data_IF_824344787680
#
_entry.id   IF_824344787680
#
_cell.length_a   1.000
_cell.length_b   1.000
_cell.length_c   1.000
_cell.angle_alpha   90.00
_cell.angle_beta   90.00
_cell.angle_gamma   90.00
#
_symmetry.space_group_name_H-M   'P 1'
#
loop_
_entity.id
_entity.type
_entity.pdbx_description
1 polymer ?
#
# COMPACT_ATOMS: atom_id res chain seq x y z
N UNK A 1 21.94 -35.77 45.52
CA UNK A 1 21.99 -34.50 45.98
C UNK A 1 20.86 -33.44 45.49
N UNK A 2 19.52 -33.17 46.26
CA UNK A 2 18.09 -32.64 46.24
C UNK A 2 18.05 -31.26 45.45
N UNK A 3 17.27 -31.47 44.42
CA UNK A 3 16.06 -29.98 44.35
C UNK A 3 16.22 -29.13 44.65
N UNK A 4 16.34 -27.70 44.33
CA UNK A 4 15.17 -26.63 44.52
C UNK A 4 14.72 -26.22 43.20
N UNK A 5 13.28 -26.32 42.91
CA UNK A 5 12.36 -25.63 41.62
C UNK A 5 11.40 -24.92 42.80
N UNK A 6 11.31 -23.87 42.58
CA UNK A 6 10.03 -22.82 43.54
C UNK A 6 9.51 -22.32 42.22
N UNK A 7 7.72 -22.79 42.47
CA UNK A 7 6.84 -21.65 41.85
C UNK A 7 6.17 -20.75 42.06
N UNK A 8 6.47 -19.42 42.19
CA UNK A 8 5.60 -18.81 42.61
C UNK A 8 3.57 -18.56 42.49
N UNK A 9 3.13 -19.24 43.12
CA UNK A 9 1.56 -18.97 43.68
C UNK A 9 0.87 -17.48 43.15
N UNK A 10 0.02 -17.52 42.19
CA UNK A 10 -0.59 -16.08 42.10
C UNK A 10 -2.13 -16.47 42.79
N UNK A 11 -2.38 -15.53 43.86
CA UNK A 11 -4.18 -16.01 44.84
C UNK A 11 -5.29 -15.22 43.97
N UNK A 12 -5.89 -16.08 43.71
CA UNK A 12 -7.45 -15.61 43.71
C UNK A 12 -7.80 -14.60 44.66
N UNK A 13 -8.51 -13.77 44.76
CA UNK A 13 -9.30 -13.05 45.77
C UNK A 13 -10.76 -13.10 44.97
N UNK A 14 -11.81 -13.60 45.68
CA UNK A 14 -13.21 -13.77 45.20
C UNK A 14 -13.97 -12.38 46.32
N UNK A 15 -14.86 -11.12 46.21
CA UNK A 15 -15.70 -11.19 47.09
C UNK A 15 -16.82 -10.73 46.54
N UNK A 16 -17.96 -11.23 46.35
CA UNK A 16 -19.52 -11.12 46.84
C UNK A 16 -20.39 -10.80 47.75
N UNK A 17 -20.62 -9.38 47.53
CA UNK A 17 -22.04 -9.54 48.69
C UNK A 17 -22.90 -8.15 48.56
N UNK A 18 -24.07 -8.43 48.09
CA UNK A 18 -25.04 -6.89 47.91
C UNK A 18 -26.14 -6.87 47.38
N UNK A 19 -27.13 -7.87 47.88
CA UNK A 19 -28.41 -7.98 47.02
C UNK A 19 -29.19 -7.24 47.78
N UNK A 20 -30.10 -5.89 47.08
CA UNK A 20 -31.54 -4.86 47.36
C UNK A 20 -32.35 -5.01 46.46
N UNK A 21 -33.77 -5.36 47.49
CA UNK A 21 -34.72 -5.34 46.73
C UNK A 21 -35.93 -4.23 46.51
N UNK A 22 -36.97 -4.92 45.27
CA UNK A 22 -37.87 -3.97 45.06
C UNK A 22 -38.43 -2.75 46.09
N UNK A 23 -39.22 -1.70 45.37
CA UNK A 23 -40.50 -1.31 45.55
C UNK A 23 -40.48 0.02 44.33
N UNK A 24 -41.92 -0.33 43.68
CA UNK A 24 -42.64 0.54 42.48
C UNK A 24 -42.88 1.71 43.41
N UNK A 25 -44.18 2.78 42.55
CA UNK A 25 -44.35 2.59 40.88
C UNK A 25 -43.96 4.15 39.30
N UNK A 26 -43.84 3.35 38.63
CA UNK A 26 -44.13 4.50 37.60
C UNK A 26 -45.36 4.72 37.16
N UNK A 27 -45.39 6.24 37.25
CA UNK A 27 -46.50 6.97 36.59
C UNK A 27 -46.39 6.88 35.40
N UNK A 28 -48.07 7.12 34.63
CA UNK A 28 -48.06 7.15 33.03
C UNK A 28 -47.69 8.25 32.19
N UNK A 29 -46.71 8.66 31.89
CA UNK A 29 -46.33 9.64 30.81
C UNK A 29 -46.66 9.69 29.52
N UNK A 30 -47.56 10.02 28.58
CA UNK A 30 -47.86 9.48 26.86
C UNK A 30 -47.16 10.69 26.95
N UNK A 31 -45.81 10.08 25.92
CA UNK A 31 -44.79 10.98 25.29
C UNK A 31 -45.50 11.18 23.94
N UNK A 32 -46.13 12.35 23.43
CA UNK A 32 -46.54 12.89 22.05
C UNK A 32 -45.79 12.39 20.99
N UNK A 33 -46.09 12.05 20.03
CA UNK A 33 -46.03 11.43 18.83
C UNK A 33 -44.81 12.26 18.03
N UNK A 34 -43.74 12.01 18.10
CA UNK A 34 -42.75 12.97 18.06
C UNK A 34 -42.82 13.47 16.73
N UNK A 35 -42.81 14.88 16.50
CA UNK A 35 -43.24 15.33 15.13
C UNK A 35 -42.03 14.42 14.24
N UNK A 36 -42.51 14.23 13.09
CA UNK A 36 -42.19 13.95 11.96
C UNK A 36 -40.68 14.83 11.90
N UNK A 37 -39.48 14.46 11.90
CA UNK A 37 -38.04 14.66 11.72
C UNK A 37 -38.50 15.82 10.08
N UNK A 38 -38.46 17.09 10.04
CA UNK A 38 -38.52 17.88 8.33
C UNK A 38 -37.40 17.94 8.24
N UNK A 39 -36.48 16.92 7.39
CA UNK A 39 -35.59 17.23 6.56
C UNK A 39 -35.41 18.11 5.57
N UNK A 40 -35.14 19.06 6.08
CA UNK A 40 -34.83 20.46 5.90
C UNK A 40 -33.48 20.81 5.13
N UNK A 41 -33.03 19.54 4.83
CA UNK A 41 -31.62 19.65 4.43
C UNK A 41 -31.12 19.95 2.73
N UNK A 42 -30.68 20.84 2.53
CA UNK A 42 -30.41 21.48 1.50
C UNK A 42 -28.84 21.03 1.47
N UNK A 43 -27.75 20.29 0.33
CA UNK A 43 -26.26 20.04 0.52
C UNK A 43 -25.79 19.66 -0.96
N UNK A 44 -25.03 20.21 -1.26
CA UNK A 44 -24.01 19.88 -2.33
C UNK A 44 -22.99 19.12 -1.76
N UNK A 45 -22.87 17.83 -2.67
CA UNK A 45 -21.59 17.11 -2.22
C UNK A 45 -21.52 15.87 -3.43
N UNK A 46 -20.32 15.29 -3.53
CA UNK A 46 -19.77 14.39 -4.47
C UNK A 46 -19.65 13.45 -4.70
N UNK A 47 -19.88 12.76 -5.65
CA UNK A 47 -20.27 11.25 -5.90
C UNK A 47 -18.90 10.46 -6.80
N UNK A 48 -18.44 9.49 -6.74
CA UNK A 48 -17.92 8.52 -8.04
C UNK A 48 -18.95 8.33 -8.60
N UNK A 49 -18.48 8.27 -9.62
CA UNK A 49 -19.83 8.17 -11.08
C UNK A 49 -19.45 7.08 -12.30
N UNK A 50 -17.83 6.60 -11.78
CA UNK A 50 -17.04 5.74 -12.83
C UNK A 50 -15.54 5.56 -12.46
N UNK A 51 -15.16 4.40 -12.77
CA UNK A 51 -13.96 3.83 -12.35
C UNK A 51 -13.32 3.39 -13.27
N UNK A 52 -12.10 3.58 -13.70
CA UNK A 52 -11.34 2.59 -15.01
C UNK A 52 -9.95 2.13 -14.44
N UNK A 53 -9.65 0.95 -14.72
CA UNK A 53 -8.26 0.32 -14.54
C UNK A 53 -6.98 0.76 -15.69
N UNK A 54 -6.26 1.76 -15.44
CA UNK A 54 -5.65 2.23 -16.52
C UNK A 54 -4.08 1.12 -16.66
N UNK A 55 -4.28 0.51 -15.75
CA UNK A 55 -2.86 -0.42 -15.54
C UNK A 55 -1.87 -0.48 -15.17
N UNK A 56 -0.82 -0.63 -14.68
CA UNK A 56 0.36 -0.35 -13.94
C UNK A 56 1.45 1.39 -14.34
N UNK A 57 1.50 1.63 -13.16
CA UNK A 57 2.45 2.83 -13.36
C UNK A 57 3.35 2.70 -12.50
N UNK A 58 4.12 3.39 -12.94
CA UNK A 58 6.01 3.80 -11.73
C UNK A 58 5.84 4.81 -11.64
N UNK A 59 5.87 5.49 -10.31
CA UNK A 59 6.79 6.52 -9.62
C UNK A 59 7.94 6.62 -8.65
N UNK A 60 8.66 7.85 -9.13
CA UNK A 60 9.90 8.36 -8.61
C UNK A 60 10.82 7.39 -9.09
N UNK A 61 12.18 7.56 -8.48
CA UNK A 61 13.14 7.40 -9.22
C UNK A 61 14.04 5.82 -9.12
N UNK A 62 15.10 5.29 -9.41
CA UNK A 62 14.94 3.92 -8.96
C UNK A 62 16.16 3.90 -8.07
N UNK A 63 15.82 3.60 -7.10
CA UNK A 63 16.95 3.28 -5.81
C UNK A 63 17.50 2.02 -5.41
N UNK A 64 18.92 2.45 -5.50
CA UNK A 64 19.97 1.05 -4.75
C UNK A 64 19.28 0.51 -3.80
N UNK A 65 19.12 -0.58 -3.83
CA UNK A 65 19.17 -1.42 -2.56
C UNK A 65 20.19 -2.14 -2.34
N UNK A 66 20.93 -2.68 -3.26
CA UNK A 66 22.03 -3.55 -3.29
C UNK A 66 23.26 -3.57 -4.14
N UNK A 67 24.57 -3.43 -3.67
CA UNK A 67 25.54 -3.29 -4.34
C UNK A 67 26.49 -4.77 -4.18
N UNK A 68 26.86 -5.41 -4.91
CA UNK A 68 27.51 -6.51 -5.29
C UNK A 68 28.91 -6.15 -4.94
N UNK A 69 29.83 -7.34 -4.93
CA UNK A 69 31.36 -7.73 -4.83
C UNK A 69 31.86 -8.18 -6.17
N UNK A 70 33.08 -7.49 -6.77
CA UNK A 70 32.94 -8.24 -8.08
C UNK A 70 33.47 -9.86 -8.04
N UNK A 71 33.19 -10.08 -8.80
CA UNK A 71 32.83 -11.97 -8.65
C UNK A 71 34.30 -12.41 -8.72
N UNK A 72 34.68 -13.19 -7.66
CA UNK A 72 35.94 -14.02 -7.90
C UNK A 72 36.42 -14.95 -9.14
N UNK A 73 35.78 -15.59 -9.54
CA UNK A 73 35.44 -16.51 -10.48
C UNK A 73 34.29 -16.63 -11.30
N UNK A 74 34.28 -17.14 -12.74
CA UNK A 74 33.01 -16.88 -13.80
C UNK A 74 32.04 -17.97 -12.82
N UNK A 75 30.74 -17.63 -13.34
CA UNK A 75 29.96 -18.22 -12.64
C UNK A 75 29.07 -18.14 -11.76
N UNK A 76 30.11 -16.76 -10.66
CA UNK A 76 29.26 -16.82 -9.50
C UNK A 76 28.17 -16.37 -9.74
N UNK A 77 26.89 -15.72 -8.63
CA UNK A 77 25.56 -15.64 -8.87
C UNK A 77 25.45 -14.82 -7.37
N UNK A 78 24.67 -13.52 -7.46
CA UNK A 78 24.66 -12.73 -6.30
C UNK A 78 23.26 -12.79 -6.70
N UNK A 79 22.18 -13.34 -4.58
CA UNK A 79 20.83 -13.15 -4.05
C UNK A 79 21.39 -11.70 -3.51
N UNK A 80 19.69 -11.72 -3.40
CA UNK A 80 19.68 -10.14 -2.80
C UNK A 80 18.14 -10.35 -2.55
N UNK A 81 17.82 -9.68 -1.33
CA UNK A 81 16.29 -9.36 -0.80
C UNK A 81 15.91 -7.91 -0.87
N UNK A 82 15.10 -7.51 -1.42
CA UNK A 82 14.78 -5.88 -1.43
C UNK A 82 13.39 -5.90 -0.46
N UNK A 83 13.51 -5.29 0.53
CA UNK A 83 12.28 -4.89 1.67
C UNK A 83 11.84 -3.63 1.21
N UNK A 84 10.81 -2.98 0.88
CA UNK A 84 10.52 -1.90 0.79
C UNK A 84 8.82 -1.69 1.23
N UNK A 85 8.47 -0.14 1.44
CA UNK A 85 7.35 0.21 2.05
C UNK A 85 7.10 1.21 1.58
N UNK A 86 5.30 1.03 1.05
CA UNK A 86 4.79 2.78 0.67
C UNK A 86 3.01 2.42 0.44
N UNK A 87 2.38 3.13 0.89
CA UNK A 87 0.76 3.83 0.49
C UNK A 87 0.56 3.79 -0.29
N UNK A 88 -0.70 2.79 -0.40
CA UNK A 88 -1.93 3.16 -1.42
C UNK A 88 -2.37 4.84 -1.34
N UNK A 89 -2.52 5.62 -2.17
CA UNK A 89 -2.39 6.76 -2.63
C UNK A 89 -3.64 7.48 -3.31
N UNK A 90 -3.69 8.62 -3.33
CA UNK A 90 -4.58 9.04 -4.43
C UNK A 90 -4.13 10.49 -4.88
N UNK A 91 -4.29 10.85 -5.68
CA UNK A 91 -4.04 12.15 -6.45
C UNK A 91 -4.41 12.79 -7.52
N UNK A 92 -4.67 13.64 -8.19
CA UNK A 92 -5.05 14.60 -8.86
C UNK A 92 -6.46 14.91 -8.46
N UNK A 93 -7.61 15.70 -8.68
CA UNK A 93 -8.71 16.09 -8.04
C UNK A 93 -9.88 15.43 -7.65
N UNK A 94 -9.54 15.10 -6.39
CA UNK A 94 -10.15 14.12 -5.29
C UNK A 94 -11.29 15.29 -4.83
N UNK A 95 -12.47 14.33 -4.40
CA UNK A 95 -13.26 15.77 -3.82
C UNK A 95 -14.66 14.87 -2.59
N UNK A 96 -14.33 13.65 -2.69
CA UNK A 96 -14.67 12.47 -2.14
C UNK A 96 -14.18 12.35 -1.01
N UNK A 97 -14.28 11.37 0.42
CA UNK A 97 -13.77 11.05 1.34
C UNK A 97 -12.74 10.07 1.03
N UNK A 98 -11.46 10.00 1.68
CA UNK A 98 -10.81 8.40 0.99
C UNK A 98 -11.39 7.18 1.91
N UNK A 99 -12.72 7.24 2.81
CA UNK A 99 -13.15 6.31 3.10
C UNK A 99 -14.32 5.61 1.98
N UNK A 100 -15.21 6.05 1.06
CA UNK A 100 -15.58 6.47 0.08
C UNK A 100 -14.80 5.83 -1.35
N UNK A 101 -13.76 6.65 -1.46
CA UNK A 101 -12.43 5.87 -2.52
C UNK A 101 -12.17 4.36 -1.78
N UNK A 102 -11.74 4.11 -1.05
CA UNK A 102 -11.62 2.76 -0.19
C UNK A 102 -12.35 1.98 -0.99
N UNK A 103 -13.31 2.06 -0.21
CA UNK A 103 -14.81 1.37 -0.35
C UNK A 103 -14.98 0.94 -1.95
N UNK A 104 -14.97 1.82 -2.80
CA UNK A 104 -14.87 1.80 -4.36
C UNK A 104 -13.78 1.11 -5.06
N UNK A 105 -12.78 0.95 -4.76
CA UNK A 105 -11.56 0.57 -5.21
C UNK A 105 -11.23 -0.56 -4.87
N UNK A 106 -11.73 -1.17 -3.15
CA UNK A 106 -10.98 -2.32 -2.45
C UNK A 106 -9.87 -2.47 -1.64
N UNK A 107 -9.57 -1.15 -1.55
CA UNK A 107 -8.00 -1.35 -1.07
C UNK A 107 -7.84 0.18 0.49
N UNK A 108 -7.87 0.20 1.13
CA UNK A 108 -7.44 1.52 2.43
C UNK A 108 -6.61 2.07 1.77
N UNK A 109 -6.65 3.65 1.27
CA UNK A 109 -6.35 4.67 0.85
C UNK A 109 -5.31 5.14 2.25
N UNK A 110 -4.31 5.37 2.47
CA UNK A 110 -3.11 5.51 3.18
C UNK A 110 -2.14 4.43 3.88
N UNK A 111 -2.84 3.08 3.99
CA UNK A 111 -2.29 1.85 4.43
C UNK A 111 -0.96 1.54 3.79
N UNK A 112 -0.09 1.75 4.60
CA UNK A 112 1.11 1.35 4.14
C UNK A 112 1.35 -0.24 3.88
N UNK A 113 2.03 -0.62 2.49
CA UNK A 113 2.16 -2.24 2.04
C UNK A 113 3.66 -2.08 2.16
N UNK A 114 3.84 -3.24 3.15
CA UNK A 114 5.53 -3.91 2.98
C UNK A 114 5.47 -5.13 2.04
N UNK A 115 6.95 -5.01 1.23
CA UNK A 115 6.91 -5.77 0.05
C UNK A 115 7.69 -6.23 0.13
N UNK A 116 8.44 -7.60 0.24
CA UNK A 116 9.81 -8.02 0.19
C UNK A 116 10.03 -8.94 -1.24
N UNK A 117 10.99 -8.64 -1.70
CA UNK A 117 11.21 -8.95 -3.12
C UNK A 117 12.40 -10.26 -3.22
N UNK A 118 13.01 -11.36 -3.48
CA UNK A 118 13.62 -12.36 -3.58
C UNK A 118 14.38 -12.20 -4.49
N UNK A 119 15.55 -11.88 -5.34
CA UNK A 119 15.83 -12.26 -6.95
C UNK A 119 17.43 -12.59 -6.71
N UNK A 120 18.02 -13.54 -8.02
CA UNK A 120 19.32 -13.69 -8.14
C UNK A 120 19.91 -12.74 -8.87
N UNK A 121 21.31 -12.73 -9.62
CA UNK A 121 21.75 -11.93 -10.94
C UNK A 121 22.00 -13.62 -11.84
N UNK A 122 22.08 -12.97 -13.09
CA UNK A 122 22.91 -14.32 -13.99
C UNK A 122 24.13 -14.19 -13.54
N UNK A 123 24.63 -15.79 -14.05
CA UNK A 123 25.89 -16.07 -13.71
C UNK A 123 26.83 -14.73 -14.07
N UNK A 124 27.86 -14.38 -13.27
CA UNK A 124 28.47 -13.00 -13.51
C UNK A 124 29.99 -14.05 -14.31
N UNK A 125 30.72 -12.99 -14.99
CA UNK A 125 31.87 -12.93 -15.23
C UNK A 125 33.17 -12.83 -14.24
N UNK A 126 34.37 -13.01 -14.01
CA UNK A 126 35.15 -12.73 -13.38
C UNK A 126 35.59 -11.50 -13.16
N UNK A 127 35.31 -10.53 -12.50
CA UNK A 127 35.48 -9.43 -11.95
C UNK A 127 34.26 -8.38 -12.85
N UNK A 128 33.50 -9.11 -12.52
CA UNK A 128 31.67 -8.15 -12.92
C UNK A 128 31.24 -8.60 -11.57
N UNK A 129 30.37 -7.36 -11.69
CA UNK A 129 29.18 -7.27 -9.98
C UNK A 129 28.06 -6.43 -10.11
N UNK A 130 27.13 -6.48 -10.07
CA UNK A 130 25.61 -6.24 -10.03
C UNK A 130 24.93 -4.99 -8.87
N UNK A 131 24.08 -3.98 -9.61
CA UNK A 131 23.50 -3.19 -8.27
C UNK A 131 22.11 -3.78 -8.96
N UNK A 132 21.82 -4.35 -7.76
CA UNK A 132 20.23 -4.00 -7.78
C UNK A 132 19.09 -2.45 -7.43
N UNK A 133 19.05 -2.56 -8.05
CA UNK A 133 17.62 -1.03 -7.48
C UNK A 133 16.32 -1.50 -7.96
N UNK A 134 15.34 -0.81 -6.97
CA UNK A 134 14.09 -0.70 -7.42
C UNK A 134 13.05 0.36 -7.33
N UNK A 135 12.09 0.13 -8.05
CA UNK A 135 11.19 1.80 -8.13
C UNK A 135 9.61 1.52 -8.21
N UNK A 136 9.23 2.02 -7.30
CA UNK A 136 7.64 2.00 -6.90
C UNK A 136 7.02 1.98 -7.89
N UNK A 137 5.86 0.79 -7.71
CA UNK A 137 4.85 0.14 -8.53
C UNK A 137 3.71 0.22 -8.27
N UNK A 138 2.62 0.88 -9.01
CA UNK A 138 1.15 0.83 -8.37
C UNK A 138 0.09 0.16 -9.60
N UNK A 139 -1.03 -0.58 -8.97
CA UNK A 139 -2.52 -0.43 -9.60
C UNK A 139 -3.04 0.68 -9.93
N UNK A 140 -3.09 1.79 -11.30
CA UNK A 140 -3.81 2.47 -10.90
C UNK A 140 -5.43 2.73 -11.80
N UNK A 141 -6.32 3.45 -10.35
CA UNK A 141 -7.68 3.54 -11.17
C UNK A 141 -8.02 4.60 -11.14
N UNK A 142 -8.76 5.33 -12.94
CA UNK A 142 -9.03 6.74 -12.46
C UNK A 142 -10.37 6.56 -11.98
N UNK A 143 -10.26 7.98 -11.02
CA UNK A 143 -11.82 8.26 -10.37
C UNK A 143 -12.73 9.03 -11.03
N UNK A 144 -13.30 9.23 -11.39
CA UNK A 144 -14.50 10.09 -12.83
C UNK A 144 -15.71 10.63 -11.25
N UNK A 145 -15.86 12.02 -11.32
CA UNK A 145 -16.60 11.82 -9.90
C UNK A 145 -17.42 13.25 -10.39
N UNK A 146 -18.48 13.29 -9.91
CA UNK A 146 -19.98 14.45 -10.04
C UNK A 146 -20.56 14.98 -9.20
N UNK A 147 -20.63 16.24 -9.02
CA UNK A 147 -21.18 17.02 -8.04
C UNK A 147 -22.63 16.62 -8.02
N UNK A 148 -23.64 16.61 -6.99
CA UNK A 148 -24.89 16.87 -6.87
C UNK A 148 -25.25 17.72 -6.01
N UNK A 149 -26.74 18.26 -5.75
CA UNK A 149 -27.55 19.01 -5.16
C UNK A 149 -28.41 17.99 -4.46
N UNK A 150 -28.90 18.07 -3.04
CA UNK A 150 -29.47 16.79 -2.46
C UNK A 150 -30.53 18.31 -1.93
N UNK A 151 -31.52 17.89 -1.92
CA UNK A 151 -33.45 18.74 -1.57
C UNK A 151 -34.66 18.02 -1.46
N UNK A 152 -34.37 18.01 -0.47
CA UNK A 152 -35.78 17.49 0.25
C UNK A 152 -36.20 15.89 -0.42
N UNK A 153 -34.87 15.14 -0.30
CA UNK A 153 -34.80 13.61 -0.42
C UNK A 153 -34.71 13.32 -1.98
N UNK A 154 -34.75 14.38 -2.71
CA UNK A 154 -34.10 14.51 -4.42
C UNK A 154 -33.28 14.76 -4.16
N UNK A 155 -32.42 14.09 -5.40
CA UNK A 155 -30.80 14.59 -5.89
C UNK A 155 -30.34 14.75 -7.15
N UNK A 156 -30.16 15.90 -7.67
CA UNK A 156 -30.39 16.49 -8.81
C UNK A 156 -28.32 16.33 -9.18
N UNK A 157 -27.97 15.78 -10.56
CA UNK A 157 -26.83 16.30 -10.66
C UNK A 157 -26.59 17.23 -11.12
N UNK A 158 -25.13 17.54 -11.13
CA UNK A 158 -25.20 18.99 -11.23
C UNK A 158 -23.41 19.03 -12.24
N UNK A 159 -23.42 19.93 -13.15
CA UNK A 159 -22.74 19.91 -14.05
C UNK A 159 -21.06 20.05 -13.92
N UNK A 160 -21.08 19.82 -12.71
CA UNK A 160 -19.48 19.74 -12.42
C UNK A 160 -18.49 18.79 -12.10
N UNK A 161 -17.42 18.58 -12.86
CA UNK A 161 -17.10 17.02 -12.85
C UNK A 161 -15.45 17.11 -12.25
N UNK A 162 -15.10 16.37 -11.75
CA UNK A 162 -13.56 15.93 -11.26
C UNK A 162 -13.00 14.80 -11.62
N UNK A 163 -11.53 14.64 -11.65
CA UNK A 163 -11.15 13.65 -11.86
C UNK A 163 -9.54 13.31 -11.34
N UNK A 164 -9.38 11.72 -10.41
CA UNK A 164 -8.02 11.42 -10.20
C UNK A 164 -7.99 10.31 -10.02
N UNK A 165 -7.19 10.01 -9.16
CA UNK A 165 -6.38 8.44 -9.49
C UNK A 165 -6.29 8.04 -7.90
N UNK A 166 -6.69 6.66 -7.41
CA UNK A 166 -6.22 6.02 -6.85
C UNK A 166 -5.08 4.81 -7.11
N UNK A 167 -4.27 4.96 -6.47
CA UNK A 167 -2.86 3.99 -6.81
C UNK A 167 -2.81 3.07 -5.49
N UNK A 168 -3.19 1.54 -6.06
CA UNK A 168 -2.57 0.69 -4.92
C UNK A 168 -1.45 0.85 -5.21
N UNK A 169 -0.31 -0.09 -4.12
CA UNK A 169 0.58 -0.23 -4.05
C UNK A 169 0.97 -1.58 -4.20
N UNK A 170 1.45 -2.16 -5.02
CA UNK A 170 1.73 -3.46 -5.55
C UNK A 170 3.22 -3.31 -6.16
N UNK A 171 4.04 -4.68 -5.94
CA UNK A 171 5.10 -5.22 -6.08
C UNK A 171 5.95 -4.07 -6.47
N UNK A 172 7.55 -3.70 -6.52
CA UNK A 172 7.84 -3.14 -7.29
C UNK A 172 8.66 -3.38 -8.63
N UNK A 173 8.82 -2.91 -9.51
CA UNK A 173 10.10 -3.08 -10.52
C UNK A 173 11.26 -3.06 -9.84
N UNK A 174 12.12 -4.27 -10.67
CA UNK A 174 13.37 -4.12 -10.46
C UNK A 174 14.68 -4.47 -11.42
N UNK A 175 15.53 -3.14 -11.35
CA UNK A 175 16.48 -3.15 -12.64
C UNK A 175 18.25 -3.64 -11.80
N UNK A 176 18.72 -4.49 -12.36
CA UNK A 176 19.48 -5.11 -12.14
C UNK A 176 20.77 -4.53 -13.27
N UNK A 177 21.50 -3.32 -13.18
CA UNK A 177 22.40 -3.02 -13.06
C UNK A 177 24.39 -4.19 -13.45
N UNK A 178 24.53 -3.92 -14.52
CA UNK A 178 25.81 -4.98 -14.18
C UNK A 178 27.37 -3.84 -14.69
N UNK A 179 28.20 -4.17 -13.82
CA UNK A 179 29.59 -3.64 -14.44
C UNK A 179 30.36 -4.84 -14.08
N UNK A 180 30.97 -3.68 -15.03
CA UNK A 180 33.04 -5.02 -15.28
C UNK A 180 33.85 -3.40 -14.40
N UNK A 181 34.23 -4.02 -13.02
CA UNK A 181 35.85 -3.61 -12.30
C UNK A 181 36.45 -2.83 -13.17
N UNK A 182 36.88 -1.29 -13.46
CA UNK A 182 37.80 -0.91 -14.03
C UNK A 182 38.55 0.23 -13.15
N UNK A 183 40.02 -0.39 -13.04
CA UNK A 183 40.27 0.05 -11.77
C UNK A 183 40.91 1.68 -11.59
N UNK A 184 40.52 2.28 -12.60
CA UNK A 184 40.74 3.72 -13.26
C UNK A 184 39.06 4.62 -13.00
N UNK A 185 38.34 3.76 -12.44
CA UNK A 185 37.32 4.48 -12.37
C UNK A 185 36.61 4.42 -11.05
N UNK A 186 35.91 5.42 -10.47
CA UNK A 186 35.00 5.23 -9.21
C UNK A 186 33.87 4.42 -9.16
N UNK A 187 33.30 3.69 -8.29
CA UNK A 187 32.29 2.76 -8.27
C UNK A 187 30.68 4.11 -9.24
N UNK A 188 31.06 5.27 -8.54
CA UNK A 188 29.91 6.34 -9.24
C UNK A 188 30.22 6.68 -10.66
N UNK A 189 31.47 6.74 -11.43
CA UNK A 189 31.90 6.88 -12.47
C UNK A 189 31.60 5.58 -13.50
N UNK A 190 31.75 4.66 -13.27
CA UNK A 190 31.30 3.31 -13.59
C UNK A 190 30.20 3.65 -13.81
N UNK A 191 29.79 3.14 -15.51
CA UNK A 191 28.50 2.94 -15.58
C UNK A 191 28.23 1.41 -16.34
N UNK A 192 26.84 0.84 -16.02
CA UNK A 192 26.67 -0.44 -16.76
C UNK A 192 26.72 -0.27 -17.69
N UNK A 193 27.70 -1.95 -18.30
CA UNK A 193 27.76 -2.34 -19.27
C UNK A 193 26.36 -3.04 -19.97
N UNK A 194 25.47 -3.42 -18.98
CA UNK A 194 24.26 -4.32 -19.35
C UNK A 194 23.10 -4.15 -18.55
N UNK A 195 21.78 -3.98 -18.46
CA UNK A 195 21.04 -3.66 -17.86
C UNK A 195 20.13 -4.59 -18.27
N UNK A 196 18.74 -5.35 -16.85
CA UNK A 196 17.77 -6.10 -17.26
C UNK A 196 16.87 -5.16 -15.91
N UNK A 197 15.58 -5.50 -16.52
CA UNK A 197 14.65 -4.98 -15.73
C UNK A 197 13.44 -5.98 -15.74
N UNK A 198 12.86 -6.32 -14.52
CA UNK A 198 11.86 -7.13 -14.44
C UNK A 198 10.96 -6.27 -13.30
N UNK A 199 9.84 -7.29 -14.02
CA UNK A 199 8.13 -6.59 -13.06
C UNK A 199 7.41 -7.92 -12.79
N UNK A 200 7.15 -8.10 -11.76
CA UNK A 200 5.87 -9.00 -10.75
C UNK A 200 5.21 -8.74 -12.16
N UNK A 201 4.56 -10.41 -12.41
CA UNK A 201 3.95 -10.66 -12.74
C UNK A 201 3.06 -12.35 -12.79
N UNK A 202 1.96 -12.63 -12.62
CA UNK A 202 1.12 -14.01 -11.74
C UNK A 202 1.83 -14.65 -11.12
N UNK A 203 2.66 -14.15 -9.92
CA UNK A 203 3.31 -14.89 -8.81
C UNK A 203 5.07 -14.80 -8.91
N UNK A 204 5.58 -14.59 -10.27
CA UNK A 204 6.59 -14.16 -10.07
C UNK A 204 7.50 -12.88 -10.59
N UNK A 205 8.34 -12.69 -10.97
CA UNK A 205 9.32 -11.88 -11.47
C UNK A 205 9.66 -12.23 -12.83
N UNK A 206 9.44 -11.91 -13.91
CA UNK A 206 9.19 -11.60 -15.58
C UNK A 206 10.31 -10.59 -15.85
N UNK A 207 11.54 -11.38 -16.45
CA UNK A 207 12.38 -10.20 -17.73
C UNK A 207 11.63 -9.44 -18.49
N UNK A 208 11.12 -7.77 -18.22
CA UNK A 208 10.13 -7.15 -19.40
C UNK A 208 11.62 -5.97 -20.30
N UNK A 209 12.79 -6.02 -19.71
CA UNK A 209 13.61 -5.52 -21.02
C UNK A 209 14.72 -5.83 -20.32
N UNK A 210 15.58 -5.62 -21.44
CA UNK A 210 17.51 -5.68 -21.26
C UNK A 210 17.81 -5.00 -22.47
N UNK A 211 18.89 -4.40 -22.17
CA UNK A 211 20.03 -3.37 -23.00
C UNK A 211 21.58 -3.23 -22.58
N UNK A 212 22.25 -3.46 -23.48
CA UNK A 212 23.53 -3.46 -23.70
C UNK A 212 24.14 -1.71 -24.09
N UNK A 213 24.91 -1.34 -23.36
CA UNK A 213 25.61 -0.24 -23.60
C UNK A 213 27.12 -0.22 -24.27
#
# INVERSE_FOLDING_TARGET
MFKKVLPVMFTLSLIATGVVSANEPIQSQSHAKLPKAQSNATYYYWKIIGTENLGKVTKGDWIVDYIGYPAKGAGEVDSFSISTSYSHSVSGSIQVGNDIISATVGYEIGDEVQLTVQKASRPLAKGEYVKASYRKTYLRTLIDQQQYFYDLGNTYPQNKYAKGYADEAIKPEIKLDYYKTNASLTPEEEKPYFTEIFEYVDGAYVKVSEQIH
#
